data_IF_619278713955
#
_entry.id   IF_619278713955
#
_cell.length_a   1.000
_cell.length_b   1.000
_cell.length_c   1.000
_cell.angle_alpha   90.00
_cell.angle_beta   90.00
_cell.angle_gamma   90.00
#
_symmetry.space_group_name_H-M   'P 1'
#
loop_
_entity.id
_entity.type
_entity.pdbx_description
1 polymer ?
#
# COMPACT_ATOMS: atom_id res chain seq x y z
N UNK A 1 9.15 20.57 11.37
CA UNK A 1 9.27 19.60 11.54
C UNK A 1 8.73 19.04 12.87
N UNK A 2 8.17 17.64 12.65
CA UNK A 2 8.00 16.85 14.21
C UNK A 2 9.31 15.53 14.08
N UNK A 3 9.69 15.38 15.34
CA UNK A 3 10.85 14.50 15.67
C UNK A 3 10.53 13.87 16.88
N UNK A 4 10.33 12.72 17.07
CA UNK A 4 10.10 11.84 18.13
C UNK A 4 11.24 10.54 18.03
N UNK A 5 12.21 10.56 18.71
CA UNK A 5 13.70 9.89 18.89
C UNK A 5 13.38 8.60 19.75
N UNK A 6 12.60 8.82 20.72
CA UNK A 6 12.14 7.71 21.55
C UNK A 6 10.58 7.25 21.48
N UNK A 7 10.36 5.54 22.21
CA UNK A 7 8.88 5.35 21.58
C UNK A 7 8.13 6.38 21.98
N UNK A 8 6.95 6.29 20.91
CA UNK A 8 5.63 7.43 21.69
C UNK A 8 4.24 6.05 21.38
N UNK A 9 3.98 6.55 22.42
CA UNK A 9 2.19 5.69 22.79
C UNK A 9 1.35 6.86 22.83
N UNK A 10 0.12 6.52 22.27
CA UNK A 10 -0.45 7.21 21.82
C UNK A 10 -1.97 7.38 22.80
N UNK A 11 -1.83 8.30 23.26
CA UNK A 11 -3.18 8.50 25.13
C UNK A 11 -4.20 8.43 24.27
N UNK A 12 -4.51 9.37 23.12
CA UNK A 12 -5.49 10.08 22.33
C UNK A 12 -5.65 9.28 20.75
N UNK A 13 -6.62 10.29 20.22
CA UNK A 13 -6.71 9.96 18.44
C UNK A 13 -5.87 11.54 17.88
N UNK A 14 -5.00 10.92 17.27
CA UNK A 14 -3.73 12.32 17.67
C UNK A 14 -3.75 12.52 15.45
N UNK A 15 -3.50 13.82 15.47
CA UNK A 15 -3.39 14.36 14.38
C UNK A 15 -1.94 14.98 14.33
N UNK A 16 -0.77 14.86 13.50
CA UNK A 16 0.18 15.20 13.09
C UNK A 16 0.22 16.39 12.06
N UNK A 17 -0.07 17.85 12.01
CA UNK A 17 0.58 18.34 10.71
C UNK A 17 1.55 19.57 11.15
N UNK A 18 2.03 19.52 9.80
CA UNK A 18 3.07 20.99 9.88
C UNK A 18 2.95 21.77 8.80
N UNK A 19 3.28 23.11 9.76
CA UNK A 19 2.63 24.28 9.04
C UNK A 19 3.57 24.80 8.07
N UNK A 20 4.80 24.09 7.65
CA UNK A 20 5.88 24.89 6.18
C UNK A 20 6.80 23.59 5.99
N UNK A 21 5.97 22.68 5.27
CA UNK A 21 6.26 21.26 4.51
C UNK A 21 7.33 20.54 5.10
N UNK A 22 7.60 20.27 6.58
CA UNK A 22 8.18 19.85 7.45
C UNK A 22 8.45 18.55 7.86
N UNK A 23 9.17 17.85 7.63
CA UNK A 23 9.33 16.26 7.80
C UNK A 23 8.56 15.66 9.76
N UNK A 24 7.95 14.86 9.31
CA UNK A 24 7.74 14.02 10.50
C UNK A 24 8.46 13.05 10.60
N UNK A 25 9.23 12.47 11.65
CA UNK A 25 10.01 11.50 11.32
C UNK A 25 9.78 10.81 13.37
N UNK A 26 9.88 9.57 13.19
CA UNK A 26 9.93 8.66 14.28
C UNK A 26 10.64 7.74 14.35
N UNK A 27 11.69 7.95 15.23
CA UNK A 27 13.16 7.07 15.33
C UNK A 27 12.98 5.53 16.13
N UNK A 28 11.37 5.64 16.50
CA UNK A 28 11.24 4.32 17.73
C UNK A 28 10.05 3.87 17.28
N UNK A 29 9.36 2.77 17.92
CA UNK A 29 7.86 2.67 18.20
C UNK A 29 6.57 3.43 18.32
N UNK A 30 5.60 3.30 17.83
CA UNK A 30 4.33 3.88 18.41
C UNK A 30 3.18 2.76 18.13
N UNK A 31 3.29 2.81 19.82
CA UNK A 31 2.09 2.35 20.40
C UNK A 31 1.08 2.88 20.72
N UNK A 32 -0.19 1.80 21.08
CA UNK A 32 -1.63 2.65 22.28
C UNK A 32 -1.68 1.74 23.01
N UNK A 33 -2.53 1.97 23.86
CA UNK A 33 -3.18 1.01 24.95
C UNK A 33 -4.76 0.16 24.49
N UNK A 34 -5.25 1.08 23.51
CA UNK A 34 -6.59 0.90 22.88
C UNK A 34 -6.63 1.87 21.08
N UNK A 35 -6.67 0.90 20.14
CA UNK A 35 -7.23 1.20 19.18
C UNK A 35 -7.48 2.89 18.86
N UNK A 36 -6.04 3.45 18.65
CA UNK A 36 -6.27 5.07 18.79
C UNK A 36 -5.62 5.12 17.54
N UNK A 37 -6.50 6.30 16.63
CA UNK A 37 -6.31 6.78 15.24
C UNK A 37 -4.68 7.50 15.40
N UNK A 38 -4.34 7.93 14.20
CA UNK A 38 -3.01 8.58 14.00
C UNK A 38 -3.22 9.56 12.40
N UNK A 39 -3.53 10.27 12.61
CA UNK A 39 -2.97 11.15 11.45
C UNK A 39 -1.86 11.86 10.97
N UNK A 40 -1.10 11.36 9.99
CA UNK A 40 -0.28 12.26 9.85
C UNK A 40 -0.13 12.36 8.27
N UNK A 41 0.02 14.30 8.55
CA UNK A 41 0.08 15.47 7.16
C UNK A 41 1.49 15.94 7.54
N UNK A 42 1.84 16.14 6.12
CA UNK A 42 2.71 17.30 6.07
C UNK A 42 2.60 18.59 5.24
N UNK A 43 1.49 18.64 4.28
CA UNK A 43 1.33 19.51 3.68
C UNK A 43 1.28 19.57 2.25
N UNK A 44 1.54 18.72 1.79
CA UNK A 44 1.47 18.44 0.55
C UNK A 44 2.76 19.10 -0.34
N UNK A 45 3.75 18.98 -0.18
CA UNK A 45 4.82 20.19 -0.91
C UNK A 45 5.95 19.70 -0.84
N UNK A 46 6.47 19.34 0.41
CA UNK A 46 8.21 18.97 0.22
C UNK A 46 8.32 17.67 1.64
N UNK A 47 6.97 17.94 2.75
CA UNK A 47 7.68 17.35 3.79
C UNK A 47 7.52 15.57 3.51
N UNK A 48 8.25 14.81 4.15
CA UNK A 48 8.34 13.90 4.27
C UNK A 48 8.36 12.92 5.35
N UNK A 49 7.45 11.77 5.80
CA UNK A 49 7.18 10.54 6.30
C UNK A 49 7.76 9.57 6.94
N UNK A 50 8.41 9.58 8.03
CA UNK A 50 9.64 8.76 8.42
C UNK A 50 9.35 7.98 9.37
N UNK A 51 9.15 6.65 9.61
CA UNK A 51 8.79 6.14 10.98
C UNK A 51 9.75 4.73 11.04
N UNK A 52 10.96 4.62 11.71
CA UNK A 52 11.48 3.39 11.89
C UNK A 52 11.41 2.25 12.63
N UNK A 53 10.44 2.44 13.48
CA UNK A 53 9.92 1.56 14.45
C UNK A 53 8.28 0.83 14.17
N UNK A 54 8.35 -0.31 14.60
CA UNK A 54 6.89 -0.82 14.57
C UNK A 54 5.68 0.24 14.82
N UNK A 55 4.87 0.22 14.18
CA UNK A 55 3.62 1.05 14.15
C UNK A 55 2.22 -0.07 14.68
N UNK A 56 1.63 0.77 15.97
CA UNK A 56 0.56 -0.50 16.49
C UNK A 56 1.10 -1.98 17.21
N UNK A 57 2.65 -1.51 17.84
CA UNK A 57 3.09 -2.28 18.61
C UNK A 57 2.85 -2.47 20.11
N UNK A 58 2.20 -3.87 19.64
CA UNK A 58 1.30 -4.77 21.06
C UNK A 58 -0.31 -4.46 20.27
N UNK A 59 -1.03 -3.65 20.52
CA UNK A 59 -2.28 -3.20 20.04
C UNK A 59 -2.21 -2.60 19.00
N UNK A 60 -3.04 -2.99 18.02
CA UNK A 60 -3.34 -2.13 16.52
C UNK A 60 -3.60 -0.66 16.87
N UNK A 61 -3.32 -0.18 16.18
CA UNK A 61 -3.88 1.45 15.67
C UNK A 61 -5.43 1.12 15.32
N UNK A 62 -5.95 2.04 15.61
CA UNK A 62 -7.62 2.33 15.19
C UNK A 62 -7.27 2.47 13.48
N UNK A 63 -7.25 3.38 13.30
CA UNK A 63 -7.25 3.89 12.08
C UNK A 63 -5.52 4.75 11.81
N UNK A 64 -4.73 4.27 10.73
CA UNK A 64 -3.60 4.95 10.21
C UNK A 64 -4.17 5.20 9.08
N UNK A 65 -3.89 7.01 9.11
CA UNK A 65 -4.11 8.13 8.02
C UNK A 65 -3.30 8.46 7.56
N UNK A 66 -2.57 8.37 6.28
CA UNK A 66 -1.64 9.08 5.87
C UNK A 66 -2.05 10.40 4.77
N UNK A 67 -1.90 11.19 4.71
CA UNK A 67 -2.12 12.35 3.66
C UNK A 67 -1.10 13.15 3.42
N UNK A 68 -1.36 13.81 2.07
CA UNK A 68 -0.60 15.29 1.89
C UNK A 68 1.39 14.89 2.54
N UNK A 69 1.61 13.94 1.95
CA UNK A 69 3.10 13.93 1.95
C UNK A 69 4.01 13.86 0.96
N UNK A 70 5.28 14.12 0.87
CA UNK A 70 6.08 14.37 -0.39
C UNK A 70 6.75 13.23 -0.45
N UNK A 71 6.32 11.16 0.39
CA UNK A 71 7.04 10.55 0.52
C UNK A 71 6.78 9.85 1.93
N UNK A 72 6.83 8.91 2.05
CA UNK A 72 6.33 7.78 3.43
C UNK A 72 6.90 6.93 3.39
N UNK A 73 7.70 6.68 4.31
CA UNK A 73 8.29 4.95 4.91
C UNK A 73 8.16 4.65 5.98
N UNK A 74 7.43 4.11 5.95
CA UNK A 74 7.37 2.50 7.01
C UNK A 74 8.94 1.58 6.85
N UNK A 75 9.54 1.71 7.73
CA UNK A 75 10.83 0.73 8.11
C UNK A 75 10.97 -0.62 8.97
N UNK A 76 9.93 -0.82 9.36
CA UNK A 76 9.35 -2.04 9.99
C UNK A 76 7.76 -2.28 9.89
N UNK A 77 7.01 -3.07 10.71
CA UNK A 77 5.38 -3.56 10.38
C UNK A 77 4.71 -2.79 11.03
N UNK A 78 3.35 -2.56 10.41
CA UNK A 78 2.58 -1.47 10.36
C UNK A 78 1.22 -2.34 10.80
N UNK A 79 1.06 -2.10 12.16
CA UNK A 79 -0.59 -3.24 12.49
C UNK A 79 -1.37 -1.86 12.77
N UNK A 80 -2.90 -2.17 12.16
CA UNK A 80 -3.74 -0.86 12.28
C UNK A 80 -5.39 -1.91 11.88
N UNK A 81 -6.23 -1.68 12.30
CA UNK A 81 -7.55 -2.08 11.96
C UNK A 81 -7.68 -1.43 10.33
N UNK A 82 -7.81 -0.29 10.04
CA UNK A 82 -7.71 0.28 9.20
C UNK A 82 -6.67 1.42 8.71
N UNK A 83 -6.21 1.04 7.28
CA UNK A 83 -5.15 2.05 6.82
C UNK A 83 -5.80 3.07 5.49
N UNK A 84 -5.99 4.28 5.69
CA UNK A 84 -6.16 5.50 5.07
C UNK A 84 -4.98 5.81 4.06
N UNK A 85 -4.84 5.70 2.65
CA UNK A 85 -3.79 6.57 1.85
C UNK A 85 -4.75 7.42 1.11
N UNK A 86 -4.52 9.19 1.68
CA UNK A 86 -5.48 9.98 0.92
C UNK A 86 -4.42 10.79 -0.59
N UNK A 87 -3.46 11.14 -0.15
CA UNK A 87 -2.59 12.01 -1.00
C UNK A 87 -0.93 12.03 -0.74
N UNK A 88 -0.44 11.88 -1.67
CA UNK A 88 1.23 12.30 -1.33
C UNK A 88 1.37 12.75 -3.10
N UNK A 89 2.75 13.25 -3.28
CA UNK A 89 3.19 14.25 -3.96
C UNK A 89 3.50 13.21 -5.21
N UNK A 90 3.18 14.29 -6.50
CA UNK A 90 3.70 13.24 -7.95
C UNK A 90 5.12 12.16 -7.83
N UNK A 91 4.54 11.32 -8.19
CA UNK A 91 5.74 9.88 -8.34
C UNK A 91 6.72 9.94 -7.11
N UNK A 92 5.71 9.83 -5.85
CA UNK A 92 6.41 9.83 -4.80
C UNK A 92 6.20 8.41 -4.27
N UNK A 93 6.67 7.80 -3.70
CA UNK A 93 6.13 6.20 -2.81
C UNK A 93 5.84 6.75 -1.09
N UNK A 94 4.46 5.36 -1.02
CA UNK A 94 4.12 5.65 0.39
C UNK A 94 4.69 3.82 0.22
N UNK A 95 5.79 3.86 1.23
CA UNK A 95 6.12 2.62 1.55
C UNK A 95 6.14 1.84 2.57
N UNK A 96 5.37 0.80 2.38
CA UNK A 96 5.62 -0.15 4.03
C UNK A 96 6.57 -1.19 3.23
N UNK A 97 8.17 -1.18 3.77
CA UNK A 97 9.26 -1.77 3.73
C UNK A 97 9.41 -3.24 4.59
N UNK A 98 8.26 -3.61 5.52
CA UNK A 98 7.91 -4.93 6.29
C UNK A 98 6.44 -4.57 6.16
N UNK A 99 6.19 -6.13 7.06
CA UNK A 99 4.98 -6.45 7.20
C UNK A 99 3.81 -5.66 7.21
N UNK A 100 2.64 -5.21 6.52
CA UNK A 100 1.62 -5.18 7.17
C UNK A 100 0.30 -5.66 7.60
N UNK A 101 -0.43 -5.75 8.79
CA UNK A 101 -1.93 -5.84 9.14
C UNK A 101 -2.87 -4.98 9.00
N UNK A 102 -3.50 -5.09 8.14
CA UNK A 102 -4.72 -4.24 8.66
C UNK A 102 -5.91 -5.21 8.65
N UNK A 103 -6.84 -5.33 9.81
CA UNK A 103 -7.33 -6.07 10.15
C UNK A 103 -8.80 -5.56 9.81
N UNK A 104 -9.66 -4.61 9.06
CA UNK A 104 -10.66 -3.69 8.71
C UNK A 104 -10.51 -3.78 6.99
N UNK A 105 -9.33 -3.08 6.86
CA UNK A 105 -9.77 -2.32 5.38
C UNK A 105 -8.24 -1.47 5.08
N UNK A 106 -8.21 -1.86 3.75
CA UNK A 106 -7.31 -0.22 3.12
C UNK A 106 -8.03 0.59 2.11
N UNK A 107 -7.81 1.36 2.48
CA UNK A 107 -8.77 2.71 1.61
C UNK A 107 -7.65 3.44 0.86
N UNK A 108 -7.30 3.24 -0.48
CA UNK A 108 -6.30 4.06 -1.39
C UNK A 108 -6.95 5.10 -2.05
N UNK A 109 -7.31 6.42 -2.04
CA UNK A 109 -7.78 7.41 -2.60
C UNK A 109 -6.84 7.80 -3.75
N UNK A 110 -7.73 8.37 -4.91
CA UNK A 110 -6.88 9.15 -6.07
C UNK A 110 -6.31 10.08 -5.36
N UNK A 111 -6.55 10.95 -4.57
CA UNK A 111 -5.94 12.39 -4.23
C UNK A 111 -5.72 13.42 -5.28
N UNK A 112 -4.73 14.24 -5.16
CA UNK A 112 -4.55 15.17 -6.09
C UNK A 112 -3.14 15.43 -7.04
N UNK A 113 -2.58 14.02 -6.93
CA UNK A 113 -1.24 13.76 -7.57
C UNK A 113 -0.90 11.80 -7.65
N UNK A 114 -0.24 11.39 -8.85
CA UNK A 114 -0.24 10.19 -9.34
C UNK A 114 0.89 9.51 -8.17
N UNK A 115 0.49 9.72 -6.78
CA UNK A 115 1.93 8.80 -6.37
C UNK A 115 1.36 7.25 -6.25
N UNK A 116 2.63 6.83 -5.86
CA UNK A 116 2.71 5.69 -5.62
C UNK A 116 2.54 4.70 -4.34
N UNK A 117 1.92 3.10 -4.16
CA UNK A 117 1.99 2.57 -3.04
C UNK A 117 2.97 1.21 -2.93
N UNK A 118 3.24 1.13 -2.21
CA UNK A 118 4.41 0.12 -2.44
C UNK A 118 4.63 -1.12 -1.06
N UNK A 119 4.09 -1.94 -1.50
CA UNK A 119 4.14 -3.38 -0.12
C UNK A 119 5.51 -3.87 -0.09
N UNK A 120 6.79 -3.85 0.48
CA UNK A 120 8.09 -4.77 0.47
C UNK A 120 8.15 -5.69 1.43
N UNK A 121 6.86 -6.05 2.68
CA UNK A 121 6.82 -6.99 3.89
C UNK A 121 6.70 -8.41 2.62
N UNK A 122 7.70 -9.05 3.50
CA UNK A 122 7.45 -10.60 3.15
C UNK A 122 6.16 -10.90 3.38
N UNK A 123 5.21 -10.95 4.48
CA UNK A 123 4.25 -11.59 4.57
C UNK A 123 2.88 -10.19 5.06
N UNK A 124 2.08 -9.59 4.16
CA UNK A 124 1.22 -8.80 4.20
C UNK A 124 -0.33 -9.66 4.47
N UNK A 125 -1.12 -8.99 5.05
CA UNK A 125 -2.14 -9.11 4.77
C UNK A 125 -3.46 -8.21 5.48
N UNK A 126 -4.48 -8.20 4.96
CA UNK A 126 -5.16 -6.93 4.54
C UNK A 126 -6.82 -7.67 3.89
N UNK A 127 -7.44 -7.09 5.22
CA UNK A 127 -8.76 -7.37 5.59
C UNK A 127 -9.91 -6.29 4.18
N UNK A 128 -11.02 -6.25 4.01
CA UNK A 128 -11.60 -5.88 3.41
C UNK A 128 -11.70 -6.02 1.94
N UNK A 129 -12.08 -5.19 0.90
CA UNK A 129 -12.10 -5.10 0.02
C UNK A 129 -11.07 -3.91 -0.82
N UNK A 130 -9.63 -3.86 -1.39
CA UNK A 130 -9.22 -2.81 -1.55
C UNK A 130 -9.57 -2.41 -3.08
N UNK A 131 -9.79 -1.32 -3.27
CA UNK A 131 -9.68 -0.61 -4.65
C UNK A 131 -8.37 0.32 -4.41
N UNK A 132 -7.19 0.51 -5.21
CA UNK A 132 -6.54 1.20 -5.76
C UNK A 132 -6.62 2.39 -6.46
N UNK A 133 -7.35 3.56 -6.41
CA UNK A 133 -7.50 4.56 -7.23
C UNK A 133 -6.26 5.45 -7.59
N UNK A 134 -4.81 5.11 -6.49
CA UNK A 134 -3.97 6.30 -6.68
C UNK A 134 -3.30 5.72 -8.36
N UNK A 135 -2.90 7.26 -8.89
CA UNK A 135 -2.83 6.99 -10.78
C UNK A 135 -1.12 6.64 -10.95
N UNK A 136 -0.51 6.78 -9.38
CA UNK A 136 0.95 6.61 -9.73
C UNK A 136 0.95 4.88 -10.25
N UNK A 137 1.94 4.33 -9.56
CA UNK A 137 2.65 3.00 -9.46
C UNK A 137 1.80 2.26 -8.46
N UNK A 138 1.13 0.79 -8.86
CA UNK A 138 0.84 -0.04 -7.11
C UNK A 138 2.41 -1.32 -7.43
N UNK A 139 3.41 -1.29 -6.24
CA UNK A 139 3.88 -2.70 -6.01
C UNK A 139 3.35 -3.33 -4.94
N UNK A 140 3.73 -4.96 -5.51
CA UNK A 140 3.19 -5.50 -4.83
C UNK A 140 4.23 -6.86 -4.69
N UNK A 141 4.75 -6.69 -3.34
CA UNK A 141 6.30 -7.00 -3.34
C UNK A 141 6.80 -6.74 -4.19
N UNK A 142 8.50 -7.22 -3.81
CA UNK A 142 9.83 -6.67 -3.99
C UNK A 142 10.62 -8.37 -4.26
N UNK A 143 10.07 -9.70 -3.73
CA UNK A 143 10.61 -10.76 -3.78
C UNK A 143 9.88 -12.14 -3.94
N UNK A 144 10.29 -12.74 -4.83
CA UNK A 144 9.43 -14.13 -5.24
C UNK A 144 9.06 -14.83 -3.41
N UNK A 145 9.66 -14.78 -2.74
CA UNK A 145 8.96 -14.92 -1.31
C UNK A 145 7.42 -14.76 -0.60
N UNK A 146 7.49 -13.29 -1.30
CA UNK A 146 6.35 -12.27 -0.63
C UNK A 146 5.13 -12.63 -0.75
N UNK A 147 3.95 -12.58 0.20
CA UNK A 147 2.72 -13.08 0.11
C UNK A 147 1.94 -11.66 0.66
N UNK A 148 1.14 -11.12 -0.08
CA UNK A 148 0.10 -9.97 0.08
C UNK A 148 -1.45 -10.96 -0.11
N UNK A 149 -1.84 -10.42 0.87
CA UNK A 149 -3.31 -11.81 1.16
C UNK A 149 -3.90 -10.16 0.98
N UNK A 150 -5.31 -9.92 0.17
CA UNK A 150 -6.08 -9.03 0.04
C UNK A 150 -7.66 -10.51 0.56
N UNK A 151 -8.09 -10.25 1.93
CA UNK A 151 -8.84 -11.17 2.03
C UNK A 151 -10.28 -10.84 1.52
N UNK A 152 -10.85 -9.64 1.50
CA UNK A 152 -11.85 -9.11 0.44
C UNK A 152 -11.85 -8.79 -0.80
N UNK A 153 -10.61 -9.39 -1.47
CA UNK A 153 -10.41 -9.01 -2.59
C UNK A 153 -9.80 -7.34 -3.25
N UNK A 154 -9.06 -7.41 -4.48
CA UNK A 154 -8.41 -6.43 -4.90
C UNK A 154 -8.65 -5.71 -6.06
N UNK A 155 -8.49 -4.79 -6.17
CA UNK A 155 -8.70 -3.75 -7.66
C UNK A 155 -7.71 -3.01 -7.94
N UNK A 156 -6.71 -3.01 -8.74
CA UNK A 156 -5.74 -2.39 -8.89
C UNK A 156 -5.92 -1.81 -11.34
N UNK A 157 -6.58 -1.38 -11.34
CA UNK A 157 -6.57 -0.42 -12.84
C UNK A 157 -6.60 0.74 -12.53
N UNK A 158 -6.97 1.46 -12.06
CA UNK A 158 -6.24 2.90 -12.01
C UNK A 158 -5.34 3.38 -11.85
N UNK A 159 -3.89 2.62 -11.42
CA UNK A 159 -2.60 3.07 -11.49
C UNK A 159 -2.37 3.07 -12.71
N UNK A 160 -1.00 3.98 -13.13
CA UNK A 160 -0.25 3.74 -13.77
C UNK A 160 0.51 2.38 -14.40
N UNK A 161 0.70 1.36 -13.17
CA UNK A 161 1.56 0.04 -13.72
C UNK A 161 0.86 -0.72 -11.97
N UNK A 162 1.19 -2.21 -12.48
CA UNK A 162 0.95 -2.94 -10.98
C UNK A 162 2.13 -3.39 -11.44
N UNK A 163 3.58 -3.43 -9.98
CA UNK A 163 4.09 -4.46 -9.86
C UNK A 163 4.05 -5.65 -9.08
N UNK A 164 4.16 -6.86 -9.75
CA UNK A 164 4.10 -8.21 -8.79
C UNK A 164 5.43 -8.75 -9.09
N UNK A 165 5.88 -9.05 -7.32
CA UNK A 165 6.67 -10.30 -6.83
C UNK A 165 5.85 -10.85 -6.13
N UNK A 166 6.36 -12.71 -6.08
CA UNK A 166 5.58 -13.13 -5.18
C UNK A 166 4.52 -13.68 -5.25
N UNK A 167 3.36 -13.43 -4.17
CA UNK A 167 2.37 -14.01 -4.19
C UNK A 167 0.82 -13.06 -3.94
N UNK A 168 0.46 -12.67 -4.61
CA UNK A 168 -0.72 -12.21 -4.64
C UNK A 168 -2.19 -12.69 -4.43
N UNK A 169 -2.55 -12.82 -3.30
CA UNK A 169 -3.73 -13.86 -2.97
C UNK A 169 -5.12 -12.87 -2.51
N UNK A 170 -6.07 -13.77 -2.94
CA UNK A 170 -7.44 -13.40 -2.12
C UNK A 170 -7.93 -14.43 -1.76
N UNK A 171 -9.25 -14.51 -0.63
CA UNK A 171 -10.06 -15.28 -0.30
C UNK A 171 -11.64 -15.41 -0.19
N UNK A 172 -11.47 -16.51 -1.39
CA UNK A 172 -12.98 -16.37 -2.01
C UNK A 172 -13.36 -15.00 -2.54
N UNK A 173 -12.65 -13.99 -3.05
CA UNK A 173 -13.27 -13.08 -3.44
C UNK A 173 -12.22 -12.70 -4.95
N UNK A 174 -12.68 -11.31 -5.70
CA UNK A 174 -12.34 -11.43 -6.94
C UNK A 174 -10.82 -10.67 -6.85
N UNK A 175 -9.63 -10.64 -7.86
CA UNK A 175 -8.31 -10.32 -8.26
C UNK A 175 -8.56 -9.72 -9.78
N UNK A 176 -8.60 -8.29 -9.73
CA UNK A 176 -9.04 -7.20 -10.94
C UNK A 176 -7.56 -6.66 -11.04
N UNK A 177 -6.29 -7.10 -11.79
CA UNK A 177 -5.14 -6.53 -11.72
C UNK A 177 -5.09 -5.91 -13.09
N UNK A 178 -4.81 -4.82 -13.47
CA UNK A 178 -4.52 -4.03 -15.00
C UNK A 178 -5.47 -4.31 -15.81
N UNK A 179 -5.26 -2.84 -16.54
CA UNK A 179 -6.51 -2.97 -17.93
C UNK A 179 -5.76 -2.76 -19.12
N UNK A 180 -6.07 -1.53 -20.37
CA UNK A 180 -5.42 -1.62 -21.20
C UNK A 180 -4.21 0.00 -20.78
N UNK A 181 -4.77 0.20 -20.02
CA UNK A 181 -4.13 1.42 -19.59
C UNK A 181 -3.09 1.44 -18.53
N UNK A 182 -3.45 -0.05 -18.02
CA UNK A 182 -2.82 -0.21 -16.46
C UNK A 182 -1.65 -1.79 -16.62
N UNK A 183 -0.66 -1.93 -17.15
CA UNK A 183 0.32 -2.57 -17.71
C UNK A 183 0.73 -3.21 -16.48
N UNK A 184 0.74 -4.95 -16.67
CA UNK A 184 1.13 -5.67 -15.43
C UNK A 184 2.79 -5.97 -15.28
N UNK A 185 3.65 -5.63 -14.65
CA UNK A 185 4.55 -6.04 -14.79
C UNK A 185 5.38 -6.91 -13.66
N UNK A 186 5.73 -8.17 -14.25
CA UNK A 186 6.36 -9.26 -13.05
C UNK A 186 7.47 -9.05 -12.56
N UNK A 187 8.15 -8.32 -11.71
CA UNK A 187 9.44 -8.25 -11.48
C UNK A 187 9.96 -9.76 -10.78
N UNK A 188 9.30 -10.56 -10.12
CA UNK A 188 10.20 -11.63 -9.97
C UNK A 188 9.10 -12.80 -10.12
N UNK A 189 8.98 -13.98 -9.67
CA UNK A 189 8.33 -15.18 -10.13
C UNK A 189 7.04 -14.91 -9.38
N UNK A 190 5.97 -14.91 -10.04
CA UNK A 190 4.76 -14.28 -8.90
C UNK A 190 3.65 -15.64 -9.45
N UNK A 191 2.90 -15.63 -8.30
CA UNK A 191 1.09 -16.11 -8.65
C UNK A 191 0.43 -15.27 -7.70
N UNK A 192 -0.61 -15.82 -8.81
CA UNK A 192 -1.98 -14.80 -7.88
C UNK A 192 -2.69 -15.54 -8.12
N UNK A 193 -3.27 -16.06 -6.57
CA UNK A 193 -4.35 -16.97 -6.20
C UNK A 193 -5.78 -16.28 -5.74
N UNK A 194 -6.51 -16.69 -6.57
CA UNK A 194 -8.06 -16.04 -5.96
C UNK A 194 -9.06 -16.68 -5.20
N UNK A 195 -8.82 -17.97 -5.14
CA UNK A 195 -9.31 -18.97 -4.24
C UNK A 195 -10.75 -19.01 -4.52
N UNK A 196 -11.22 -19.69 -6.10
CA UNK A 196 -11.91 -20.32 -6.36
C UNK A 196 -13.76 -19.44 -6.17
N UNK A 197 -14.24 -18.69 -5.91
CA UNK A 197 -15.48 -17.78 -5.91
C UNK A 197 -15.62 -16.55 -6.77
N UNK A 198 -13.82 -15.93 -6.78
CA UNK A 198 -13.83 -14.77 -7.09
C UNK A 198 -13.20 -14.84 -8.76
N UNK A 199 -14.00 -13.58 -9.97
CA UNK A 199 -13.15 -13.85 -11.30
C UNK A 199 -11.59 -13.53 -10.62
N UNK A 200 -10.85 -14.16 -11.81
CA UNK A 200 -9.09 -13.67 -11.29
C UNK A 200 -9.13 -13.19 -13.03
N UNK A 201 -8.86 -11.82 -13.21
CA UNK A 201 -9.07 -10.97 -14.13
C UNK A 201 -7.47 -10.15 -13.97
N UNK A 202 -6.65 -10.90 -15.60
CA UNK A 202 -5.41 -10.31 -15.68
C UNK A 202 -5.41 -9.70 -16.92
N UNK A 203 -5.69 -8.77 -17.69
CA UNK A 203 -5.86 -8.20 -18.39
C UNK A 203 -4.43 -7.72 -18.87
N UNK A 204 -4.07 -8.99 -20.07
CA UNK A 204 -2.46 -8.29 -21.24
C UNK A 204 -2.98 -7.49 -22.08
N UNK A 205 -2.09 -6.50 -22.20
CA UNK A 205 -2.17 -5.40 -23.69
C UNK A 205 -1.97 -6.51 -24.50
N UNK A 206 -2.66 -6.01 -26.26
CA UNK A 206 -3.06 -6.63 -26.90
C UNK A 206 -1.82 -7.44 -27.55
N UNK A 207 -1.35 -8.54 -27.77
CA UNK A 207 -0.20 -9.09 -27.97
C UNK A 207 -0.57 -9.23 -29.72
N UNK A 208 0.48 -8.88 -30.36
CA UNK A 208 0.23 -8.34 -31.47
C UNK A 208 0.26 -9.67 -32.61
N UNK A 209 -0.36 -9.78 -33.44
CA UNK A 209 -0.50 -10.78 -34.79
C UNK A 209 0.19 -11.93 -34.81
N UNK A 210 0.44 -13.22 -34.23
CA UNK A 210 0.33 -14.25 -34.71
C UNK A 210 0.05 -14.92 -35.97
N UNK A 211 0.21 -14.82 -37.20
CA UNK A 211 0.60 -15.08 -38.58
C UNK A 211 0.53 -16.18 -38.74
N UNK A 212 -0.22 -17.57 -38.60
CA UNK A 212 0.64 -18.73 -39.00
C UNK A 212 0.54 -19.05 -40.27
N UNK A 213 1.61 -19.25 -41.05
CA UNK A 213 1.96 -19.44 -42.50
C UNK A 213 2.21 -21.31 -42.19
N UNK A 214 1.13 -21.87 -42.94
CA UNK A 214 1.06 -23.41 -43.38
C UNK A 214 1.75 -23.07 -44.36
N UNK A 215 2.97 -24.08 -44.59
CA UNK A 215 3.66 -24.17 -45.48
C UNK A 215 3.09 -25.72 -45.99
N UNK A 216 2.51 -25.96 -47.27
CA UNK A 216 2.15 -27.10 -47.84
C UNK A 216 3.10 -27.44 -49.12
#
# INVERSE_FOLDING_TARGET
TQTYSGAVTLGANTTLTTTSNGNISFGASISNSSAKNLTLDTGLTSGTISVTGAVGSGTALGTLTITKSAGTTFSSTVNAATIILTDTKVSTNITFSDNVTATTGLTVSAGTAAYNVVFNGASNTIAGTTTFYNTGTVTLGNDSSDSITFTGGVTATAPSQVNLAGTTKATNSAISLGDSNTPIVLTANTTVDGNTAGNNTLSRDRWHHCTRKYYD
#
